data_IF_933038179536
#
_entry.id   IF_933038179536
#
_cell.length_a   1.000
_cell.length_b   1.000
_cell.length_c   1.000
_cell.angle_alpha   90.00
_cell.angle_beta   90.00
_cell.angle_gamma   90.00
#
_symmetry.space_group_name_H-M   'P 1'
#
loop_
_entity.id
_entity.type
_entity.pdbx_description
1 polymer ?
#
# COMPACT_ATOMS: atom_id res chain seq x y z
N UNK A 1 21.55 56.51 -19.50
CA UNK A 1 21.14 54.71 -18.97
C UNK A 1 22.41 54.03 -19.25
N UNK A 2 23.07 54.00 -20.01
CA UNK A 2 24.42 52.93 -20.65
C UNK A 2 25.31 52.55 -18.71
N UNK A 3 25.70 53.70 -18.33
CA UNK A 3 26.12 53.16 -16.84
C UNK A 3 25.34 52.71 -15.93
N UNK A 4 24.06 52.45 -16.00
CA UNK A 4 23.35 52.01 -15.05
C UNK A 4 23.25 50.17 -15.15
N UNK A 5 23.34 50.16 -16.41
CA UNK A 5 23.33 48.49 -16.82
C UNK A 5 25.39 47.86 -16.55
N UNK A 6 25.82 48.85 -16.84
CA UNK A 6 27.67 48.26 -16.22
C UNK A 6 27.53 48.07 -15.25
N UNK A 7 26.79 49.29 -14.04
CA UNK A 7 27.19 48.38 -12.50
C UNK A 7 26.82 47.36 -11.99
N UNK A 8 25.40 46.57 -12.98
CA UNK A 8 24.75 45.87 -12.79
C UNK A 8 25.99 44.04 -12.93
N UNK A 9 26.66 44.16 -13.95
CA UNK A 9 27.04 43.10 -13.83
C UNK A 9 28.88 43.45 -13.27
N UNK A 10 29.12 44.05 -12.52
CA UNK A 10 30.35 43.83 -11.86
C UNK A 10 29.92 43.69 -10.29
N UNK A 11 28.43 43.11 -10.20
CA UNK A 11 28.01 43.00 -8.38
C UNK A 11 27.76 41.27 -8.59
N UNK A 12 28.42 40.35 -9.69
CA UNK A 12 28.27 39.22 -9.66
C UNK A 12 29.72 38.51 -8.95
N UNK A 13 28.94 38.70 -7.06
CA UNK A 13 30.14 37.49 -6.29
C UNK A 13 29.79 36.62 -6.62
N UNK A 14 30.08 36.01 -7.59
CA UNK A 14 30.46 34.33 -7.77
C UNK A 14 30.02 33.79 -6.56
N UNK A 15 29.21 32.56 -6.34
CA UNK A 15 29.77 31.13 -5.75
C UNK A 15 30.93 30.98 -5.76
N UNK A 16 31.75 30.46 -4.61
CA UNK A 16 32.99 29.64 -4.32
C UNK A 16 32.57 28.47 -5.02
N UNK A 17 33.67 27.46 -5.17
CA UNK A 17 33.42 26.00 -5.30
C UNK A 17 33.24 25.52 -3.98
N UNK A 18 34.20 26.08 -2.86
CA UNK A 18 34.23 25.24 -1.79
C UNK A 18 32.95 25.36 -1.02
N UNK A 19 32.13 26.29 -1.03
CA UNK A 19 30.41 26.84 -0.59
C UNK A 19 29.61 25.33 -1.63
N UNK A 20 29.56 25.28 -2.37
CA UNK A 20 29.05 24.40 -3.36
C UNK A 20 29.36 22.87 -3.20
N UNK A 21 30.64 22.51 -2.95
CA UNK A 21 31.24 21.56 -2.31
C UNK A 21 30.79 21.32 -0.93
N UNK A 22 30.90 22.23 -0.06
CA UNK A 22 30.19 22.25 1.67
C UNK A 22 28.55 21.57 1.75
N UNK A 23 27.89 21.78 0.49
CA UNK A 23 26.79 21.84 0.53
C UNK A 23 25.70 20.51 0.18
N UNK A 24 26.80 20.20 -0.96
CA UNK A 24 27.00 18.41 -1.84
C UNK A 24 27.08 17.89 -0.74
N UNK A 25 27.83 18.13 0.19
CA UNK A 25 28.78 17.03 1.54
C UNK A 25 27.73 16.51 1.93
N UNK A 26 27.26 17.58 2.73
CA UNK A 26 25.60 17.70 4.15
C UNK A 26 24.31 17.35 3.21
N UNK A 27 24.15 17.61 1.38
CA UNK A 27 23.19 16.53 1.14
C UNK A 27 23.29 15.26 1.14
N UNK A 28 24.48 15.07 0.78
CA UNK A 28 24.75 13.66 0.62
C UNK A 28 24.93 12.84 2.12
N UNK A 29 24.95 13.46 3.20
CA UNK A 29 24.82 12.47 4.20
C UNK A 29 23.25 12.35 4.62
N UNK A 30 22.41 13.70 4.22
CA UNK A 30 21.27 13.54 4.12
C UNK A 30 20.47 12.57 3.54
N UNK A 31 20.97 12.58 1.96
CA UNK A 31 20.25 11.20 1.61
C UNK A 31 20.49 10.22 1.76
N UNK A 32 21.81 9.72 2.39
CA UNK A 32 22.18 8.28 2.91
C UNK A 32 21.85 8.06 3.67
N UNK A 33 20.94 8.75 4.59
CA UNK A 33 20.09 8.30 5.82
C UNK A 33 18.18 8.34 5.16
N UNK A 34 18.25 9.33 4.89
CA UNK A 34 16.53 9.69 4.35
C UNK A 34 16.07 8.59 3.24
N UNK A 35 16.68 8.41 2.29
CA UNK A 35 16.29 7.49 0.99
C UNK A 35 15.87 5.66 1.86
N UNK A 36 17.00 5.18 3.06
CA UNK A 36 16.62 4.23 2.89
C UNK A 36 15.33 4.01 4.30
N UNK A 37 15.29 5.29 4.96
CA UNK A 37 14.04 5.22 6.01
C UNK A 37 12.57 5.51 4.99
N UNK A 38 12.74 6.49 4.25
CA UNK A 38 11.54 6.69 3.38
C UNK A 38 10.89 5.27 2.45
N UNK A 39 12.27 4.95 2.02
CA UNK A 39 11.53 3.21 0.90
C UNK A 39 11.04 2.44 2.25
N UNK A 40 11.29 2.04 3.67
CA UNK A 40 10.83 1.29 4.49
C UNK A 40 9.45 2.10 4.82
N UNK A 41 9.26 3.69 5.22
CA UNK A 41 7.95 3.70 5.20
C UNK A 41 6.96 3.81 4.21
N UNK A 42 7.63 3.80 2.75
CA UNK A 42 6.47 3.76 1.68
C UNK A 42 6.31 1.97 1.58
N UNK A 43 6.74 1.30 1.70
CA UNK A 43 6.42 -0.09 1.78
C UNK A 43 5.97 -0.78 2.77
N UNK A 44 5.62 0.23 4.34
CA UNK A 44 4.82 -0.24 4.91
C UNK A 44 3.47 0.17 4.96
N UNK A 45 3.18 1.75 4.22
CA UNK A 45 2.19 2.06 3.84
C UNK A 45 1.27 1.12 2.47
N UNK A 46 2.22 0.96 1.76
CA UNK A 46 1.48 -0.60 0.75
C UNK A 46 0.96 -1.44 1.08
N UNK A 47 1.85 -2.14 2.24
CA UNK A 47 1.11 -3.30 3.32
C UNK A 47 0.05 -2.69 3.53
N UNK A 48 -0.08 -1.79 4.66
CA UNK A 48 -1.19 -1.17 5.19
C UNK A 48 -2.33 -1.02 4.47
N UNK A 49 -2.56 -0.33 2.96
CA UNK A 49 -3.37 -0.26 2.17
C UNK A 49 -3.77 -1.27 1.43
N UNK A 50 -2.82 -2.67 1.17
CA UNK A 50 -3.37 -3.93 0.69
C UNK A 50 -4.09 -4.88 2.04
N UNK A 51 -3.59 -4.14 3.18
CA UNK A 51 -4.27 -5.19 4.10
C UNK A 51 -5.59 -3.90 4.19
N UNK A 52 -5.68 -3.06 4.16
CA UNK A 52 -7.29 -2.53 3.97
C UNK A 52 -7.88 -3.12 3.05
N UNK A 53 -7.77 -2.95 1.45
CA UNK A 53 -8.04 -3.68 0.33
C UNK A 53 -8.56 -5.40 0.87
N UNK A 54 -8.24 -5.99 1.92
CA UNK A 54 -9.03 -7.12 2.38
C UNK A 54 -10.11 -6.85 3.46
N UNK A 55 -9.78 -6.48 4.16
CA UNK A 55 -11.10 -5.33 5.24
C UNK A 55 -12.09 -4.95 4.17
N UNK A 56 -11.99 -4.61 3.42
CA UNK A 56 -13.14 -3.53 2.33
C UNK A 56 -13.51 -4.98 1.84
N UNK A 57 -12.92 -6.00 0.84
CA UNK A 57 -13.53 -7.19 0.81
C UNK A 57 -14.55 -7.66 1.82
N UNK A 58 -13.58 -8.45 2.47
CA UNK A 58 -14.38 -8.65 3.93
C UNK A 58 -15.86 -8.23 4.02
N UNK A 59 -15.67 -6.78 4.19
CA UNK A 59 -16.86 -5.93 4.36
C UNK A 59 -17.80 -5.80 3.37
N UNK A 60 -17.96 -5.72 2.41
CA UNK A 60 -19.02 -6.18 0.91
C UNK A 60 -19.21 -7.63 0.81
N UNK A 61 -18.48 -8.73 1.06
CA UNK A 61 -18.62 -10.16 1.82
C UNK A 61 -19.65 -10.13 2.40
N UNK A 62 -19.72 -9.83 3.65
CA UNK A 62 -20.38 -9.97 4.92
C UNK A 62 -22.07 -8.84 4.40
N UNK A 63 -22.06 -8.24 3.74
CA UNK A 63 -23.11 -7.22 2.90
C UNK A 63 -24.08 -8.49 1.90
N UNK A 64 -23.23 -9.11 1.22
CA UNK A 64 -23.42 -9.87 0.31
C UNK A 64 -24.49 -10.92 0.66
N UNK A 65 -23.59 -11.71 1.82
CA UNK A 65 -23.92 -12.96 3.04
C UNK A 65 -24.98 -12.36 3.46
N UNK A 66 -25.18 -11.31 3.95
CA UNK A 66 -26.29 -10.79 4.85
C UNK A 66 -27.94 -10.63 4.12
N UNK A 67 -27.77 -10.16 2.60
CA UNK A 67 -28.74 -10.16 1.62
C UNK A 67 -29.22 -11.26 0.76
N UNK A 68 -28.18 -12.50 0.64
CA UNK A 68 -28.54 -13.26 0.12
C UNK A 68 -28.66 -14.14 0.92
N UNK A 69 -28.99 -14.01 2.45
CA UNK A 69 -29.00 -15.26 3.27
C UNK A 69 -28.34 -16.25 3.14
N UNK A 70 -26.84 -16.30 2.88
CA UNK A 70 -25.86 -17.12 2.63
C UNK A 70 -25.74 -18.08 3.88
N UNK A 71 -25.62 -19.72 3.93
CA UNK A 71 -25.29 -20.18 5.25
C UNK A 71 -23.40 -20.47 5.34
N UNK A 72 -23.31 -20.95 6.47
CA UNK A 72 -22.00 -20.75 6.53
C UNK A 72 -21.40 -22.01 6.05
N UNK A 73 -20.09 -22.07 5.33
CA UNK A 73 -19.10 -22.58 4.12
C UNK A 73 -19.26 -21.68 3.05
N UNK A 74 -20.61 -21.00 2.47
CA UNK A 74 -20.74 -19.99 1.50
C UNK A 74 -19.67 -19.38 0.81
N UNK A 75 -19.09 -19.46 -0.13
CA UNK A 75 -17.81 -18.95 -0.68
C UNK A 75 -18.21 -17.66 -1.95
N UNK A 76 -17.53 -16.76 -1.44
CA UNK A 76 -17.94 -15.63 -2.83
C UNK A 76 -16.32 -15.17 -2.92
N UNK A 77 -16.37 -14.60 -4.32
CA UNK A 77 -14.96 -14.06 -4.62
C UNK A 77 -15.48 -12.67 -4.54
N UNK A 78 -14.28 -11.61 -5.17
CA UNK A 78 -14.01 -10.28 -5.31
C UNK A 78 -14.47 -10.19 -6.57
N UNK A 79 -14.95 -10.93 -7.75
CA UNK A 79 -15.15 -10.47 -8.74
C UNK A 79 -16.86 -10.65 -9.07
N UNK A 80 -17.51 -11.65 -8.41
CA UNK A 80 -18.79 -12.11 -8.07
C UNK A 80 -19.66 -10.61 -7.09
N UNK A 81 -18.53 -9.92 -6.22
CA UNK A 81 -18.95 -8.83 -5.57
C UNK A 81 -18.91 -7.83 -5.66
N UNK A 82 -17.84 -7.17 -7.14
CA UNK A 82 -18.12 -5.95 -7.66
C UNK A 82 -18.98 -6.02 -8.74
N UNK A 83 -19.12 -7.30 -9.58
CA UNK A 83 -20.53 -7.57 -10.59
C UNK A 83 -21.89 -7.37 -10.30
N UNK A 84 -21.92 -7.82 -8.72
CA UNK A 84 -23.71 -7.74 -8.02
C UNK A 84 -23.46 -6.30 -7.37
N UNK A 85 -22.68 -5.32 -7.34
CA UNK A 85 -22.32 -3.80 -6.97
C UNK A 85 -22.01 -3.99 -5.23
N UNK A 86 -21.48 -4.62 -4.62
CA UNK A 86 -20.92 -4.49 -3.35
C UNK A 86 -19.68 -4.50 -3.15
N UNK A 87 -18.86 -4.26 -4.38
CA UNK A 87 -17.49 -3.61 -4.03
C UNK A 87 -17.12 -3.08 -5.29
N UNK A 88 -16.95 -1.46 -5.31
CA UNK A 88 -16.16 -1.06 -6.05
C UNK A 88 -15.43 -1.22 -7.11
N UNK A 89 -14.10 -1.40 -5.96
CA UNK A 89 -12.71 -2.01 -6.47
C UNK A 89 -12.02 -3.26 -6.19
N UNK A 90 -11.21 -4.13 -6.65
CA UNK A 90 -11.00 -4.99 -6.42
C UNK A 90 -9.35 -4.47 -5.45
N UNK A 91 -8.89 -3.36 -5.81
CA UNK A 91 -7.62 -2.76 -4.98
C UNK A 91 -6.45 -3.57 -5.31
N UNK A 92 -6.16 -3.71 -3.91
CA UNK A 92 -5.00 -5.00 -4.00
C UNK A 92 -5.28 -6.68 -4.73
N UNK A 93 -6.56 -6.74 -5.21
CA UNK A 93 -7.24 -8.31 -5.02
C UNK A 93 -7.38 -8.13 -7.06
N UNK A 94 -7.22 -6.90 -7.82
CA UNK A 94 -7.15 -6.89 -8.98
C UNK A 94 -6.27 -7.56 -9.76
N UNK A 95 -6.74 -8.14 -11.03
CA UNK A 95 -5.51 -8.97 -11.53
C UNK A 95 -4.89 -8.70 -11.63
N UNK A 96 -3.27 -8.79 -11.14
CA UNK A 96 -2.21 -7.98 -11.06
C UNK A 96 -1.03 -9.63 -11.19
N UNK A 97 0.70 -8.45 -11.66
CA UNK A 97 1.20 -9.77 -11.37
C UNK A 97 1.59 -9.41 -9.71
N UNK A 98 1.67 -10.83 -8.91
CA UNK A 98 1.81 -11.53 -8.04
C UNK A 98 0.52 -11.45 -6.84
N UNK A 99 -1.02 -10.60 -7.69
CA UNK A 99 -1.83 -11.05 -7.14
C UNK A 99 -2.96 -12.64 -7.25
N UNK A 100 -3.71 -12.86 -6.28
CA UNK A 100 -4.69 -13.66 -6.57
C UNK A 100 -5.88 -13.10 -6.08
N UNK A 101 -7.17 -13.92 -6.64
CA UNK A 101 -7.98 -13.65 -6.35
C UNK A 101 -8.72 -13.32 -4.79
N UNK A 102 -9.68 -12.82 -4.58
CA UNK A 102 -10.02 -12.68 -3.13
C UNK A 102 -11.02 -13.66 -2.94
N UNK A 103 -11.33 -14.98 -2.39
CA UNK A 103 -12.16 -15.90 -1.39
C UNK A 103 -12.84 -15.22 -0.51
N UNK A 104 -13.67 -15.06 0.16
CA UNK A 104 -14.67 -15.49 0.99
C UNK A 104 -15.19 -16.21 1.37
N UNK A 105 -14.78 -16.86 2.83
CA UNK A 105 -15.91 -18.10 3.21
C UNK A 105 -16.68 -17.18 4.47
N UNK A 106 -17.56 -17.54 4.18
CA UNK A 106 -18.58 -17.34 5.39
C UNK A 106 -18.60 -18.05 6.69
N UNK A 107 -18.65 -18.01 7.80
CA UNK A 107 -18.34 -18.71 9.53
C UNK A 107 -18.57 -18.34 10.37
N UNK A 108 -19.47 -18.92 11.64
CA UNK A 108 -20.18 -18.90 12.09
C UNK A 108 -19.64 -17.71 13.15
N UNK A 109 -18.33 -17.94 13.53
CA UNK A 109 -17.13 -17.46 14.12
C UNK A 109 -16.52 -15.77 13.55
N UNK A 110 -17.21 -15.94 11.85
CA UNK A 110 -16.49 -14.28 11.88
C UNK A 110 -15.70 -14.43 10.32
N UNK A 111 -16.33 -14.23 8.88
CA UNK A 111 -15.89 -14.72 8.06
C UNK A 111 -14.69 -14.23 7.60
N UNK A 112 -13.77 -15.27 6.72
CA UNK A 112 -12.19 -15.14 6.77
C UNK A 112 -12.12 -15.20 4.85
N UNK A 113 -11.40 -14.35 4.81
CA UNK A 113 -10.64 -14.13 3.51
C UNK A 113 -9.32 -14.99 3.05
N UNK A 114 -9.66 -15.56 1.86
CA UNK A 114 -8.33 -16.25 1.25
C UNK A 114 -7.90 -15.55 -0.28
N UNK A 115 -6.74 -15.35 -0.24
CA UNK A 115 -5.99 -14.63 -1.62
C UNK A 115 -4.73 -14.01 -1.23
N UNK A 116 -4.10 -13.29 -2.25
CA UNK A 116 -3.08 -12.32 -2.67
C UNK A 116 -3.38 -10.81 -2.75
N UNK A 117 -3.30 -10.00 -1.85
CA UNK A 117 -3.11 -9.02 -2.62
C UNK A 117 -1.85 -8.13 -2.81
N UNK A 118 -1.41 -7.83 -4.01
CA UNK A 118 -0.31 -7.06 -4.37
C UNK A 118 -0.12 -5.38 -4.96
N UNK A 119 0.78 -4.82 -4.50
CA UNK A 119 0.86 -3.25 -4.61
C UNK A 119 2.81 -3.22 -5.49
N UNK A 120 2.75 -3.29 -6.33
CA UNK A 120 4.15 -2.81 -6.76
C UNK A 120 5.50 -3.16 -6.14
N UNK A 121 5.53 -4.29 -6.17
CA UNK A 121 6.94 -5.09 -5.53
C UNK A 121 6.09 -5.41 -3.97
N UNK A 122 5.21 -4.90 -3.69
CA UNK A 122 4.58 -5.99 -1.95
C UNK A 122 3.48 -6.46 -2.66
N UNK A 123 3.60 -8.04 -1.67
CA UNK A 123 2.45 -8.67 -1.52
C UNK A 123 2.14 -9.08 -0.09
N UNK A 124 0.76 -9.15 -0.11
CA UNK A 124 0.27 -9.65 1.16
C UNK A 124 -0.64 -10.63 0.62
N UNK A 125 -0.19 -12.04 1.10
CA UNK A 125 -1.00 -13.22 0.86
C UNK A 125 -2.23 -13.70 2.34
N UNK A 126 -3.19 -14.03 2.27
CA UNK A 126 -4.21 -13.94 3.32
C UNK A 126 -4.36 -15.65 3.51
N UNK A 127 -4.26 -16.52 4.52
CA UNK A 127 -4.20 -17.55 4.33
C UNK A 127 -6.07 -18.03 5.49
N UNK A 128 -6.89 -17.49 5.43
CA UNK A 128 -7.97 -17.67 5.84
C UNK A 128 -8.09 -16.58 6.55
N UNK A 129 -7.75 -15.79 6.80
CA UNK A 129 -7.83 -15.14 7.88
C UNK A 129 -9.34 -13.73 8.02
N UNK A 130 -9.39 -13.29 9.42
CA UNK A 130 -10.41 -12.87 9.80
C UNK A 130 -10.16 -11.59 10.00
N UNK A 131 -11.11 -10.68 9.87
CA UNK A 131 -11.09 -9.14 10.10
C UNK A 131 -9.95 -8.83 11.45
N UNK A 132 -10.37 -9.69 12.36
CA UNK A 132 -9.39 -9.91 13.64
C UNK A 132 -8.08 -9.80 13.68
N UNK A 133 -7.43 -10.94 13.11
CA UNK A 133 -6.60 -11.43 12.31
C UNK A 133 -5.60 -10.46 11.16
N UNK A 134 -6.50 -9.77 10.58
CA UNK A 134 -5.69 -8.90 10.14
C UNK A 134 -5.61 -7.10 10.33
N UNK A 135 -6.12 -6.81 11.66
CA UNK A 135 -6.20 -5.95 12.58
C UNK A 135 -5.16 -6.17 13.19
N UNK A 136 -4.95 -6.70 13.88
CA UNK A 136 -3.60 -7.45 15.16
C UNK A 136 -2.77 -7.33 14.06
N UNK A 137 -2.57 -7.55 13.09
CA UNK A 137 -1.00 -8.15 12.30
C UNK A 137 -0.16 -6.83 12.18
N UNK A 138 1.00 -6.45 12.45
CA UNK A 138 1.35 -4.95 11.83
C UNK A 138 2.39 -5.36 10.42
N UNK A 139 2.93 -4.69 10.33
CA UNK A 139 3.31 -4.89 8.52
C UNK A 139 4.50 -5.60 8.40
N UNK A 140 4.57 -6.84 8.92
CA UNK A 140 5.15 -7.66 9.41
C UNK A 140 3.99 -9.55 9.21
N UNK A 141 5.26 -9.82 8.44
CA UNK A 141 4.58 -11.71 8.35
C UNK A 141 3.77 -12.27 9.41
N UNK A 142 3.11 -12.63 10.00
CA UNK A 142 2.84 -13.16 11.59
C UNK A 142 1.02 -13.91 11.05
N UNK A 143 1.23 -15.03 11.88
CA UNK A 143 0.43 -15.84 11.77
C UNK A 143 -0.38 -16.23 10.29
N UNK A 144 -1.65 -15.68 9.66
CA UNK A 144 -2.41 -16.03 8.87
C UNK A 144 -2.31 -14.98 7.26
N UNK A 145 -1.21 -14.18 7.58
CA UNK A 145 -0.76 -12.78 7.11
C UNK A 145 0.65 -13.03 6.48
N UNK A 146 0.73 -13.16 5.52
CA UNK A 146 2.27 -13.45 4.45
C UNK A 146 2.97 -12.25 3.93
N UNK A 147 3.89 -11.20 3.86
CA UNK A 147 4.36 -9.92 3.00
C UNK A 147 5.23 -10.17 2.56
N UNK A 148 5.50 -10.00 1.54
CA UNK A 148 6.76 -9.95 0.85
C UNK A 148 6.88 -8.78 0.26
N UNK A 149 8.36 -8.30 -0.12
CA UNK A 149 8.46 -6.63 -0.48
C UNK A 149 9.59 -6.75 -1.41
#
# INVERSE_FOLDING_TARGET
MKKFLQKKLKNEKGLTLVELLAVIVILGIIAAIAVPAIGNIITNSKVNALKADGQNVLAAAQMYFTENGSKDGTTVTQEVLNTDGFLEDAGGFAAKEGATAAVVTKAATGNTITGTAANKGVTVAFAAATNKEINEVGTKTSGKLTITR
#
